data_IF_921924533134
#
_entry.id   IF_921924533134
#
_cell.length_a   1.000
_cell.length_b   1.000
_cell.length_c   1.000
_cell.angle_alpha   90.00
_cell.angle_beta   90.00
_cell.angle_gamma   90.00
#
_symmetry.space_group_name_H-M   'P 1'
#
loop_
_entity.id
_entity.type
_entity.pdbx_description
1 polymer ?
#
# COMPACT_ATOMS: atom_id res chain seq x y z
N UNK A 1 55.74 49.01 -7.17
CA UNK A 1 55.52 47.63 -7.10
C UNK A 1 53.76 46.93 -7.39
N UNK A 2 53.66 46.63 -8.46
CA UNK A 2 52.42 46.25 -9.10
C UNK A 2 52.24 44.79 -8.29
N UNK A 3 51.08 44.39 -7.12
CA UNK A 3 51.44 43.33 -6.31
C UNK A 3 50.75 42.43 -7.11
N UNK A 4 50.58 41.06 -6.52
CA UNK A 4 50.11 39.86 -6.94
C UNK A 4 48.40 40.01 -7.49
N UNK A 5 48.42 39.20 -8.71
CA UNK A 5 46.44 40.00 -8.73
C UNK A 5 45.99 38.51 -8.68
N UNK A 6 44.53 38.73 -8.39
CA UNK A 6 43.83 37.31 -9.11
C UNK A 6 44.05 36.66 -8.00
N UNK A 7 43.74 37.16 -6.57
CA UNK A 7 44.00 35.79 -5.46
C UNK A 7 45.44 35.72 -5.28
N UNK A 8 45.83 35.50 -5.77
CA UNK A 8 47.55 35.74 -5.53
C UNK A 8 48.36 36.11 -4.19
N UNK A 9 48.98 35.73 -3.15
CA UNK A 9 49.69 35.90 -2.50
C UNK A 9 51.06 36.02 -2.60
N UNK A 10 51.46 35.18 -2.96
CA UNK A 10 52.95 35.25 -3.80
C UNK A 10 53.20 34.62 -5.29
N UNK A 11 53.92 35.55 -6.27
CA UNK A 11 53.84 35.80 -7.00
C UNK A 11 55.39 35.51 -7.97
N UNK A 12 56.04 35.37 -9.05
CA UNK A 12 56.80 35.62 -9.92
C UNK A 12 56.25 35.87 -11.11
N UNK A 13 57.47 36.77 -12.14
CA UNK A 13 56.91 37.44 -13.40
C UNK A 13 57.31 35.81 -14.37
N UNK A 14 57.69 34.86 -13.66
CA UNK A 14 58.14 33.89 -15.09
C UNK A 14 57.63 32.64 -14.67
N UNK A 15 56.82 32.67 -13.80
CA UNK A 15 55.97 31.58 -12.95
C UNK A 15 54.43 31.43 -13.03
N UNK A 16 53.86 32.91 -12.39
CA UNK A 16 52.75 33.36 -12.74
C UNK A 16 52.79 33.27 -10.42
N UNK A 17 51.24 32.76 -10.19
CA UNK A 17 50.96 32.81 -8.90
C UNK A 17 52.00 31.32 -8.03
N UNK A 18 52.84 31.72 -7.19
CA UNK A 18 53.16 30.47 -6.50
C UNK A 18 52.47 29.78 -5.35
N UNK A 19 51.68 31.07 -4.31
CA UNK A 19 50.75 30.54 -3.69
C UNK A 19 49.32 31.66 -3.69
N UNK A 20 48.23 30.73 -3.26
CA UNK A 20 46.92 31.29 -3.43
C UNK A 20 46.72 32.15 -1.88
N UNK A 21 45.06 32.81 -1.46
CA UNK A 21 45.14 32.86 -0.53
C UNK A 21 44.01 32.02 0.07
N UNK A 22 43.58 31.78 1.07
CA UNK A 22 43.26 30.66 1.49
C UNK A 22 41.62 30.35 0.81
N UNK A 23 41.04 29.13 0.94
CA UNK A 23 40.07 28.89 -0.14
C UNK A 23 40.28 29.00 -1.63
N UNK A 24 41.14 29.49 -1.52
CA UNK A 24 41.54 29.30 -3.46
C UNK A 24 42.30 27.70 -4.25
N UNK A 25 42.63 27.82 -5.33
CA UNK A 25 42.97 26.21 -5.73
C UNK A 25 43.99 27.01 -6.88
N UNK A 26 45.41 26.52 -6.65
CA UNK A 26 46.06 27.05 -7.76
C UNK A 26 45.80 25.69 -8.94
N UNK A 27 45.83 26.27 -10.13
CA UNK A 27 45.74 25.47 -11.17
C UNK A 27 47.17 25.99 -11.96
N UNK A 28 48.05 24.81 -12.57
CA UNK A 28 48.71 25.20 -13.64
C UNK A 28 48.18 25.38 -14.69
N UNK A 29 48.31 26.37 -15.78
CA UNK A 29 48.17 26.98 -17.25
C UNK A 29 49.41 26.51 -17.86
N UNK A 30 48.82 25.80 -19.10
CA UNK A 30 50.16 25.27 -20.17
C UNK A 30 49.77 26.12 -21.29
N UNK A 31 51.27 27.28 -20.97
CA UNK A 31 51.28 27.74 -22.71
C UNK A 31 52.58 27.42 -23.37
N UNK A 32 52.30 26.59 -24.75
CA UNK A 32 53.46 25.98 -25.44
C UNK A 32 54.13 25.57 -23.60
N UNK A 33 55.66 25.55 -23.90
CA UNK A 33 56.32 24.96 -22.71
C UNK A 33 56.16 25.17 -21.40
N UNK A 34 55.52 26.13 -20.91
CA UNK A 34 55.39 27.09 -19.42
C UNK A 34 54.43 26.49 -19.20
N UNK A 35 54.53 26.35 -17.67
CA UNK A 35 53.76 26.49 -16.61
C UNK A 35 53.77 27.73 -15.59
N UNK A 36 52.33 28.34 -15.65
CA UNK A 36 52.01 29.84 -15.33
C UNK A 36 50.91 29.23 -13.88
N UNK A 37 51.20 29.30 -12.91
CA UNK A 37 50.37 29.12 -11.52
C UNK A 37 49.36 30.58 -11.64
N UNK A 38 48.23 30.22 -11.43
CA UNK A 38 46.80 31.06 -11.49
C UNK A 38 45.88 30.43 -10.43
N UNK A 39 45.38 31.26 -9.49
CA UNK A 39 44.72 31.01 -8.90
C UNK A 39 43.22 31.14 -8.98
N UNK A 40 42.24 29.98 -8.30
CA UNK A 40 41.21 29.75 -8.87
C UNK A 40 40.10 29.40 -8.00
N UNK A 41 38.93 29.75 -8.03
CA UNK A 41 37.92 29.32 -7.10
C UNK A 41 37.01 28.04 -7.11
N UNK A 42 37.19 27.52 -8.47
CA UNK A 42 37.04 26.15 -8.35
C UNK A 42 37.83 25.24 -10.06
N UNK A 43 38.06 24.36 -9.94
CA UNK A 43 39.19 23.58 -10.61
C UNK A 43 38.09 23.38 -12.19
N UNK A 44 38.83 23.75 -13.20
CA UNK A 44 38.63 23.79 -14.39
C UNK A 44 38.46 22.19 -14.84
N UNK A 45 37.44 22.22 -15.99
CA UNK A 45 37.18 20.88 -16.28
C UNK A 45 38.11 19.99 -16.89
N UNK A 46 38.26 19.09 -16.28
CA UNK A 46 39.44 17.64 -16.45
C UNK A 46 40.24 17.72 -15.47
N UNK A 47 39.70 18.58 -14.39
CA UNK A 47 40.85 18.75 -13.68
C UNK A 47 39.95 18.81 -11.90
N UNK A 48 40.51 17.91 -10.65
CA UNK A 48 39.52 17.90 -9.72
C UNK A 48 40.78 19.03 -8.61
N UNK A 49 39.77 19.41 -7.41
CA UNK A 49 40.36 19.75 -6.01
C UNK A 49 40.95 19.32 -5.07
N UNK A 50 42.17 19.37 -4.83
CA UNK A 50 42.58 18.67 -3.41
C UNK A 50 43.30 19.57 -2.42
N UNK A 51 42.59 19.38 -0.97
CA UNK A 51 42.65 20.66 -0.06
C UNK A 51 44.07 19.98 0.68
N UNK A 52 45.53 20.54 1.05
CA UNK A 52 46.13 20.47 2.02
C UNK A 52 46.32 21.76 2.71
N UNK A 53 47.03 20.83 3.72
CA UNK A 53 47.63 22.02 5.15
C UNK A 53 48.45 22.83 4.20
N UNK A 54 49.08 22.79 3.47
CA UNK A 54 49.92 23.81 2.69
C UNK A 54 49.27 25.17 1.66
N UNK A 55 48.50 23.93 0.85
CA UNK A 55 47.59 25.01 -0.14
C UNK A 55 46.58 24.12 -0.81
N UNK A 56 45.68 24.33 -1.69
CA UNK A 56 44.64 23.65 -2.62
C UNK A 56 45.31 23.44 -3.87
N UNK A 57 45.11 22.41 -4.41
CA UNK A 57 45.67 22.53 -5.90
C UNK A 57 45.22 21.94 -6.61
N UNK A 58 44.54 22.24 -8.13
CA UNK A 58 43.67 21.13 -8.86
C UNK A 58 44.55 20.17 -9.69
N UNK A 59 44.44 19.18 -9.74
CA UNK A 59 44.88 17.86 -10.51
C UNK A 59 44.75 17.33 -11.12
N UNK A 60 44.97 17.25 -11.93
CA UNK A 60 44.37 16.35 -13.45
C UNK A 60 43.69 15.04 -13.46
N UNK A 61 42.42 14.83 -13.99
CA UNK A 61 42.17 13.73 -14.00
C UNK A 61 42.92 12.92 -14.73
N UNK A 62 42.60 11.05 -14.75
CA UNK A 62 43.13 10.06 -15.45
C UNK A 62 42.77 10.18 -17.05
N UNK A 63 44.09 10.16 -17.79
CA UNK A 63 43.95 10.04 -19.52
C UNK A 63 42.52 9.51 -20.03
N UNK A 64 41.88 8.50 -18.99
CA UNK A 64 40.46 8.01 -19.76
C UNK A 64 39.28 8.65 -19.46
N UNK A 65 39.49 9.47 -18.41
CA UNK A 65 38.50 10.50 -17.50
C UNK A 65 38.75 12.25 -18.08
N UNK A 66 37.38 12.30 -18.56
CA UNK A 66 37.47 13.94 -19.19
C UNK A 66 36.82 14.71 -17.78
N UNK A 67 35.88 13.92 -16.72
CA UNK A 67 36.01 14.85 -15.82
C UNK A 67 35.64 13.86 -14.38
N UNK A 68 36.03 14.31 -13.23
CA UNK A 68 36.71 13.38 -12.39
C UNK A 68 36.43 14.23 -10.91
N UNK A 69 35.60 13.07 -10.25
CA UNK A 69 35.73 13.69 -8.86
C UNK A 69 36.56 14.05 -8.44
N UNK A 70 37.48 12.71 -7.80
CA UNK A 70 38.78 12.49 -7.66
C UNK A 70 39.66 11.29 -8.33
N UNK A 71 40.62 11.19 -7.91
CA UNK A 71 41.88 10.28 -8.90
C UNK A 71 41.25 9.07 -9.38
N UNK A 72 40.18 8.11 -8.36
CA UNK A 72 40.04 6.79 -8.25
C UNK A 72 38.39 7.33 -9.03
N UNK A 73 37.60 8.23 -9.02
CA UNK A 73 36.57 8.35 -9.43
C UNK A 73 36.50 9.15 -10.46
N UNK A 74 36.01 8.88 -11.88
CA UNK A 74 35.83 9.74 -13.01
C UNK A 74 34.12 9.93 -12.94
N UNK A 75 33.50 11.22 -13.42
CA UNK A 75 32.60 11.29 -13.23
C UNK A 75 32.03 10.80 -15.33
N UNK A 76 32.99 11.52 -15.87
CA UNK A 76 32.69 11.72 -17.59
C UNK A 76 33.55 10.67 -18.11
N UNK A 77 33.75 9.82 -19.19
CA UNK A 77 34.84 8.83 -19.65
C UNK A 77 35.23 9.60 -20.97
N UNK A 78 35.82 9.68 -21.58
CA UNK A 78 36.56 10.25 -22.53
C UNK A 78 36.22 9.09 -23.82
N UNK A 79 35.77 9.86 -25.43
CA UNK A 79 35.20 9.00 -26.13
C UNK A 79 35.67 8.14 -26.37
N UNK A 80 35.67 6.96 -26.83
CA UNK A 80 36.20 5.52 -26.91
C UNK A 80 36.08 4.70 -25.61
N UNK A 81 35.98 5.04 -24.51
CA UNK A 81 35.66 4.29 -22.86
C UNK A 81 34.17 4.66 -22.49
N UNK A 82 34.01 3.63 -21.75
CA UNK A 82 32.60 3.20 -21.00
C UNK A 82 32.97 3.49 -19.55
N UNK A 83 31.85 4.09 -18.58
CA UNK A 83 32.03 4.48 -17.51
C UNK A 83 31.82 3.30 -16.54
N UNK A 84 32.39 2.56 -15.64
CA UNK A 84 31.49 1.09 -14.95
C UNK A 84 32.50 1.38 -13.48
N UNK A 85 31.64 1.86 -12.35
CA UNK A 85 31.84 1.97 -10.96
C UNK A 85 32.64 3.17 -10.41
N UNK A 86 32.65 4.32 -11.78
CA UNK A 86 33.49 5.23 -11.14
C UNK A 86 34.58 5.24 -11.83
N UNK A 87 35.21 4.34 -13.26
CA UNK A 87 36.36 3.99 -13.60
C UNK A 87 36.10 3.87 -15.30
N UNK A 88 37.05 4.71 -15.87
CA UNK A 88 36.76 4.27 -17.44
C UNK A 88 37.58 3.75 -18.12
N UNK A 89 36.81 2.70 -18.80
CA UNK A 89 37.70 1.57 -19.47
C UNK A 89 36.84 1.33 -21.31
N UNK A 90 38.28 0.72 -22.02
CA UNK A 90 37.26 0.48 -23.57
C UNK A 90 37.06 -0.43 -23.57
N UNK A 91 37.39 -1.69 -22.83
CA UNK A 91 36.11 -3.01 -23.02
C UNK A 91 35.41 -3.33 -21.71
N UNK A 92 34.03 -3.68 -21.53
CA UNK A 92 33.48 -3.72 -20.16
C UNK A 92 33.31 -5.16 -19.63
N UNK A 93 33.74 -4.84 -18.50
CA UNK A 93 33.73 -6.44 -17.69
C UNK A 93 32.41 -7.39 -18.00
N UNK A 94 32.70 -8.82 -17.98
CA UNK A 94 31.83 -10.55 -17.65
C UNK A 94 30.70 -9.65 -17.62
N UNK A 95 29.58 -10.04 -18.52
CA UNK A 95 28.22 -9.81 -18.05
C UNK A 95 27.26 -8.21 -18.60
N UNK A 96 28.41 -7.38 -18.86
CA UNK A 96 28.33 -6.13 -19.59
C UNK A 96 28.57 -5.92 -20.73
N UNK A 97 27.93 -4.80 -21.38
CA UNK A 97 28.23 -4.41 -22.77
C UNK A 97 28.30 -2.66 -22.69
N UNK A 98 28.89 -2.75 -23.62
CA UNK A 98 28.95 -0.99 -23.88
C UNK A 98 28.02 -0.47 -24.49
N UNK A 99 27.29 0.61 -23.97
CA UNK A 99 26.30 1.41 -24.11
C UNK A 99 26.75 2.97 -24.47
N UNK A 100 26.75 3.29 -26.25
CA UNK A 100 26.81 4.20 -26.85
C UNK A 100 25.74 5.16 -25.87
N UNK A 101 24.98 5.16 -26.32
CA UNK A 101 23.95 6.24 -25.52
C UNK A 101 24.21 7.12 -24.20
N UNK A 102 24.32 5.45 -23.25
CA UNK A 102 24.45 5.76 -21.46
C UNK A 102 26.32 6.06 -21.95
N UNK A 103 27.42 6.17 -22.76
CA UNK A 103 28.62 5.96 -22.21
C UNK A 103 28.98 5.50 -21.17
N UNK A 104 28.84 4.29 -20.72
CA UNK A 104 28.54 3.27 -19.70
C UNK A 104 28.51 1.65 -20.00
N UNK A 105 29.27 1.08 -19.43
CA UNK A 105 28.74 -0.45 -19.19
C UNK A 105 27.35 -0.53 -18.50
N UNK A 106 26.39 -1.15 -19.31
CA UNK A 106 25.42 -1.57 -18.83
C UNK A 106 25.40 -3.08 -18.99
N UNK A 107 24.47 -3.83 -18.54
CA UNK A 107 23.76 -4.66 -18.57
C UNK A 107 23.60 -5.72 -19.93
N UNK A 108 23.99 -6.86 -20.29
CA UNK A 108 23.31 -7.14 -21.82
C UNK A 108 21.45 -7.78 -21.36
N UNK A 109 21.13 -7.07 -22.39
CA UNK A 109 19.33 -7.02 -22.05
C UNK A 109 18.54 -7.84 -22.83
N UNK A 110 18.17 -8.83 -22.88
CA UNK A 110 17.25 -9.34 -23.63
C UNK A 110 16.78 -8.56 -25.08
N UNK A 111 16.44 -9.48 -26.17
CA UNK A 111 16.60 -8.94 -27.74
C UNK A 111 14.85 -8.02 -26.94
N UNK A 112 14.04 -8.15 -26.85
CA UNK A 112 12.60 -7.43 -26.11
C UNK A 112 13.09 -6.33 -25.77
N UNK A 113 13.81 -6.18 -24.53
CA UNK A 113 14.36 -5.26 -23.47
C UNK A 113 15.01 -4.11 -24.10
N UNK A 114 14.32 -2.79 -23.34
CA UNK A 114 15.05 -1.69 -23.92
C UNK A 114 15.59 -1.10 -22.74
N UNK A 115 15.73 -1.77 -21.19
CA UNK A 115 16.62 -1.25 -20.31
C UNK A 115 16.27 -2.41 -19.18
N UNK A 116 17.36 -3.06 -18.84
CA UNK A 116 16.87 -4.32 -17.60
C UNK A 116 18.15 -4.44 -16.27
N UNK A 117 17.73 -4.31 -15.23
CA UNK A 117 18.56 -4.74 -14.35
C UNK A 117 19.86 -5.81 -14.15
N UNK A 118 19.48 -6.95 -14.88
CA UNK A 118 20.48 -7.50 -15.12
C UNK A 118 20.02 -8.51 -16.70
N UNK A 119 20.94 -9.55 -16.90
CA UNK A 119 20.39 -9.96 -18.62
C UNK A 119 19.05 -10.55 -18.45
N UNK A 120 18.20 -11.27 -17.63
CA UNK A 120 17.22 -11.83 -17.44
C UNK A 120 15.62 -11.18 -17.21
N UNK A 121 16.27 -9.90 -16.13
CA UNK A 121 15.38 -9.05 -15.13
C UNK A 121 15.11 -7.89 -16.12
N UNK A 122 14.13 -7.08 -17.05
CA UNK A 122 14.25 -6.00 -17.80
C UNK A 122 13.03 -5.05 -16.59
N UNK A 123 13.56 -4.04 -17.07
CA UNK A 123 12.71 -3.14 -16.28
C UNK A 123 11.80 -2.29 -17.46
N UNK A 124 12.34 -2.07 -18.95
CA UNK A 124 11.58 -1.35 -19.66
C UNK A 124 11.66 -2.19 -21.30
N UNK A 125 10.24 -2.26 -21.41
CA UNK A 125 10.33 -3.10 -23.29
C UNK A 125 10.85 -2.07 -23.83
N UNK A 126 11.15 -3.00 -25.08
CA UNK A 126 10.97 -1.68 -26.56
C UNK A 126 9.46 -1.56 -26.92
N UNK A 127 9.51 -0.26 -27.56
CA UNK A 127 8.15 0.05 -27.94
C UNK A 127 7.51 -1.06 -28.62
N UNK A 128 6.00 -1.23 -28.43
CA UNK A 128 5.32 -2.39 -29.00
C UNK A 128 5.26 -3.57 -28.20
N UNK A 129 6.00 -3.49 -27.11
CA UNK A 129 5.80 -4.41 -26.08
C UNK A 129 5.08 -4.34 -24.12
N UNK A 130 4.77 -5.08 -23.96
CA UNK A 130 4.17 -5.32 -22.58
C UNK A 130 5.50 -5.78 -21.37
N UNK A 131 5.73 -4.92 -20.41
CA UNK A 131 6.09 -5.86 -19.47
C UNK A 131 5.36 -6.68 -18.64
N UNK A 132 5.98 -7.65 -17.64
CA UNK A 132 5.50 -8.29 -17.07
C UNK A 132 6.22 -9.55 -16.27
N UNK A 133 6.48 -9.16 -15.41
CA UNK A 133 7.28 -9.85 -14.33
C UNK A 133 8.72 -10.01 -14.72
N UNK A 134 9.21 -8.65 -15.33
CA UNK A 134 10.40 -8.78 -15.77
C UNK A 134 10.88 -9.21 -17.47
N UNK A 135 9.89 -9.53 -17.37
CA UNK A 135 9.73 -10.11 -19.42
C UNK A 135 9.08 -9.41 -20.21
N UNK A 136 9.39 -9.22 -21.38
CA UNK A 136 8.79 -8.37 -22.55
C UNK A 136 7.69 -9.62 -23.35
N UNK A 137 6.43 -9.04 -23.42
CA UNK A 137 5.47 -9.38 -24.26
C UNK A 137 4.94 -9.06 -25.30
N UNK A 138 5.01 -9.29 -26.89
CA UNK A 138 4.05 -8.19 -27.91
C UNK A 138 2.40 -8.33 -27.44
N UNK A 139 2.60 -9.49 -26.96
CA UNK A 139 0.66 -9.62 -26.27
C UNK A 139 0.77 -10.21 -24.92
N UNK A 140 0.17 -9.18 -24.37
CA UNK A 140 0.11 -10.46 -23.01
C UNK A 140 -0.76 -11.68 -22.68
N UNK A 141 -0.20 -12.57 -21.77
CA UNK A 141 -0.67 -13.82 -21.61
C UNK A 141 -2.04 -13.76 -21.09
N UNK A 142 -2.66 -15.13 -21.28
CA UNK A 142 -4.23 -15.71 -20.79
C UNK A 142 -3.74 -14.83 -19.11
N UNK A 143 -5.03 -14.25 -18.90
CA UNK A 143 -5.46 -13.75 -17.56
C UNK A 143 -4.80 -12.12 -17.29
N UNK A 144 -4.04 -11.59 -18.29
CA UNK A 144 -3.66 -10.25 -18.19
C UNK A 144 -3.96 -9.70 -19.93
N UNK A 145 -4.01 -8.30 -19.22
CA UNK A 145 -3.91 -7.46 -20.27
C UNK A 145 -3.51 -6.34 -20.52
N UNK A 146 -3.27 -5.29 -21.67
CA UNK A 146 -2.27 -4.27 -21.63
C UNK A 146 -3.11 -3.09 -20.89
N UNK A 147 -2.30 -2.45 -20.00
CA UNK A 147 -2.73 -0.89 -19.43
C UNK A 147 -1.61 0.22 -20.12
N UNK A 148 -2.14 1.10 -19.71
CA UNK A 148 -1.61 2.61 -20.59
C UNK A 148 -0.10 3.02 -20.30
N UNK A 149 0.37 1.82 -18.93
CA UNK A 149 1.69 2.35 -18.96
C UNK A 149 2.53 1.55 -19.57
N UNK A 150 2.07 0.34 -20.31
CA UNK A 150 2.68 -0.58 -21.53
C UNK A 150 3.65 -1.85 -20.23
N UNK A 151 2.48 -2.02 -19.82
CA UNK A 151 1.91 -3.10 -18.73
C UNK A 151 1.33 -3.91 -18.73
N UNK A 152 1.35 -5.16 -18.33
CA UNK A 152 0.45 -6.17 -18.59
C UNK A 152 -0.36 -6.09 -17.13
N UNK A 153 -1.61 -6.03 -16.95
CA UNK A 153 -2.31 -5.77 -15.71
C UNK A 153 -3.17 -7.57 -15.64
N UNK A 154 -3.24 -7.90 -14.52
CA UNK A 154 -4.05 -9.03 -14.28
C UNK A 154 -5.59 -8.92 -14.76
N UNK A 155 -6.09 -9.56 -15.70
CA UNK A 155 -7.84 -9.29 -16.16
C UNK A 155 -8.73 -9.33 -15.01
N UNK A 156 -9.48 -8.15 -14.80
CA UNK A 156 -10.38 -7.94 -14.26
C UNK A 156 -11.63 -8.63 -14.58
N UNK A 157 -12.26 -9.98 -13.76
CA UNK A 157 -13.60 -10.62 -13.53
C UNK A 157 -14.41 -10.09 -13.56
N UNK A 158 -16.00 -10.17 -13.37
CA UNK A 158 -16.85 -9.81 -12.59
C UNK A 158 -17.37 -10.04 -11.59
N UNK A 159 -17.13 -9.91 -10.47
CA UNK A 159 -17.27 -10.16 -8.89
C UNK A 159 -18.48 -9.67 -8.59
N UNK A 160 -19.37 -10.30 -7.86
CA UNK A 160 -20.87 -10.01 -7.15
C UNK A 160 -20.84 -10.89 -5.91
N UNK A 161 -21.34 -9.87 -5.36
CA UNK A 161 -21.71 -10.53 -3.64
C UNK A 161 -22.55 -10.93 -3.63
N UNK A 162 -23.05 -10.85 -1.89
CA UNK A 162 -23.91 -12.12 -1.71
C UNK A 162 -25.79 -11.73 -2.39
N UNK A 163 -26.72 -12.51 -2.41
CA UNK A 163 -27.71 -12.52 -2.50
C UNK A 163 -28.47 -11.53 -1.59
N UNK A 164 -29.35 -10.67 -1.72
CA UNK A 164 -30.27 -9.85 -0.83
C UNK A 164 -31.43 -10.24 -0.78
N UNK A 165 -32.20 -10.18 0.71
CA UNK A 165 -33.48 -10.90 0.98
C UNK A 165 -34.12 -10.66 -0.10
N UNK A 166 -35.26 -11.86 0.05
CA UNK A 166 -36.37 -11.86 -1.26
C UNK A 166 -36.95 -10.60 -0.84
N UNK A 167 -37.73 -10.05 -2.12
CA UNK A 167 -38.45 -9.00 -1.53
C UNK A 167 -40.04 -9.79 -1.25
N UNK A 168 -41.11 -8.67 -0.82
CA UNK A 168 -42.33 -9.05 -0.65
C UNK A 168 -43.09 -9.86 -1.64
N UNK A 169 -43.33 -10.86 -1.46
CA UNK A 169 -44.78 -11.76 -3.03
C UNK A 169 -45.72 -10.51 -3.33
N UNK A 170 -45.37 -10.22 -4.76
CA UNK A 170 -46.35 -9.40 -5.28
C UNK A 170 -47.01 -9.54 -6.82
N UNK A 171 -47.65 -9.08 -7.29
CA UNK A 171 -48.77 -9.13 -8.56
C UNK A 171 -49.06 -8.10 -9.61
N UNK A 172 -48.08 -7.39 -10.37
CA UNK A 172 -48.74 -6.46 -10.97
C UNK A 172 -48.25 -4.80 -9.70
N UNK A 173 -47.55 -5.13 -9.06
CA UNK A 173 -46.82 -4.07 -8.14
C UNK A 173 -47.60 -3.85 -7.03
N UNK A 174 -48.76 -5.34 -6.78
CA UNK A 174 -49.36 -4.92 -5.51
C UNK A 174 -48.86 -6.26 -5.06
N UNK A 175 -49.51 -5.88 -3.29
CA UNK A 175 -48.71 -7.33 -2.32
C UNK A 175 -49.81 -7.44 -1.55
N UNK A 176 -50.96 -7.28 -2.31
CA UNK A 176 -52.02 -8.11 -1.67
C UNK A 176 -53.47 -8.18 -2.67
N UNK A 177 -54.12 -9.28 -2.43
CA UNK A 177 -55.63 -9.22 -3.31
C UNK A 177 -55.30 -10.17 -4.95
N UNK A 178 -54.33 -10.89 -4.37
CA UNK A 178 -54.18 -11.79 -5.55
C UNK A 178 -53.76 -13.54 -4.90
N UNK A 179 -53.47 -14.57 -5.60
CA UNK A 179 -52.98 -15.78 -5.09
C UNK A 179 -51.37 -16.04 -4.88
N UNK A 180 -51.24 -16.25 -6.33
CA UNK A 180 -49.87 -16.16 -7.18
C UNK A 180 -49.08 -14.67 -6.88
N UNK A 181 -47.90 -14.77 -7.16
CA UNK A 181 -47.16 -13.84 -7.41
C UNK A 181 -45.69 -14.23 -7.81
N UNK A 182 -44.74 -12.55 -7.94
CA UNK A 182 -43.25 -13.20 -7.80
C UNK A 182 -42.79 -12.68 -6.68
N UNK A 183 -41.66 -12.62 -6.08
CA UNK A 183 -40.52 -12.18 -5.62
C UNK A 183 -39.21 -12.62 -6.43
N UNK A 184 -38.76 -10.85 -6.34
CA UNK A 184 -37.26 -10.89 -6.94
C UNK A 184 -36.43 -10.78 -5.66
N UNK A 185 -35.34 -10.98 -5.88
CA UNK A 185 -33.84 -10.54 -5.15
C UNK A 185 -32.97 -9.95 -6.00
N UNK A 186 -32.07 -9.45 -5.35
CA UNK A 186 -30.77 -8.69 -6.00
C UNK A 186 -29.35 -9.00 -5.42
N UNK A 187 -28.44 -9.01 -6.45
CA UNK A 187 -27.18 -8.67 -5.81
C UNK A 187 -26.49 -7.88 -6.33
N UNK A 188 -25.69 -7.40 -5.95
CA UNK A 188 -24.62 -5.69 -5.93
C UNK A 188 -23.53 -6.92 -6.80
N UNK A 189 -23.00 -5.85 -7.62
CA UNK A 189 -21.68 -6.21 -8.43
C UNK A 189 -20.71 -5.40 -7.61
N UNK A 190 -19.05 -6.58 -7.32
CA UNK A 190 -18.27 -5.88 -6.46
C UNK A 190 -17.25 -5.34 -7.38
N UNK A 191 -17.19 -6.25 -8.08
CA UNK A 191 -15.56 -5.85 -9.13
C UNK A 191 -16.53 -6.06 -10.43
N UNK A 192 -15.97 -4.48 -11.40
CA UNK A 192 -16.51 -4.76 -13.04
C UNK A 192 -15.57 -5.54 -13.54
N UNK A 193 -16.11 -6.28 -14.48
CA UNK A 193 -15.65 -6.57 -15.20
C UNK A 193 -14.61 -5.81 -16.64
N UNK A 194 -13.07 -5.97 -16.81
CA UNK A 194 -12.11 -5.40 -17.66
C UNK A 194 -12.97 -5.74 -18.99
N UNK A 195 -12.48 -4.72 -19.69
CA UNK A 195 -13.05 -5.17 -21.58
C UNK A 195 -12.72 -6.74 -21.69
N UNK A 196 -11.80 -7.48 -21.31
CA UNK A 196 -11.03 -8.66 -21.51
C UNK A 196 -12.03 -9.41 -20.49
N UNK A 197 -12.51 -8.87 -19.75
CA UNK A 197 -13.05 -9.87 -18.49
C UNK A 197 -14.17 -10.44 -18.96
N UNK A 198 -14.24 -11.45 -17.76
CA UNK A 198 -15.69 -12.52 -17.79
C UNK A 198 -17.35 -11.40 -17.81
N UNK A 199 -18.23 -11.35 -18.10
CA UNK A 199 -19.36 -10.81 -17.88
C UNK A 199 -19.67 -11.15 -16.41
N UNK A 200 -20.87 -10.14 -15.98
CA UNK A 200 -21.36 -10.47 -14.88
C UNK A 200 -22.52 -11.40 -14.63
N UNK A 201 -22.01 -12.32 -14.02
CA UNK A 201 -23.44 -13.39 -13.92
C UNK A 201 -24.62 -12.40 -13.43
N UNK A 202 -26.12 -13.07 -13.26
CA UNK A 202 -27.06 -12.66 -13.27
C UNK A 202 -27.22 -12.04 -11.95
N UNK A 203 -27.96 -10.97 -12.04
CA UNK A 203 -27.57 -9.88 -10.47
C UNK A 203 -29.19 -9.74 -10.32
N UNK A 204 -30.15 -10.29 -10.77
CA UNK A 204 -31.59 -10.43 -10.60
C UNK A 204 -31.72 -11.70 -10.52
N UNK A 205 -33.20 -12.43 -9.37
CA UNK A 205 -33.65 -13.79 -9.45
C UNK A 205 -35.25 -13.49 -9.11
N UNK A 206 -35.61 -14.11 -10.00
CA UNK A 206 -37.38 -14.06 -9.58
C UNK A 206 -37.76 -15.40 -9.38
N UNK A 207 -38.66 -15.37 -8.52
CA UNK A 207 -39.36 -17.33 -8.43
C UNK A 207 -40.78 -17.11 -7.71
N UNK A 208 -41.34 -17.37 -8.49
CA UNK A 208 -42.94 -17.65 -7.75
C UNK A 208 -43.03 -17.80 -6.68
N UNK A 209 -44.30 -17.16 -6.44
CA UNK A 209 -44.78 -16.47 -4.56
C UNK A 209 -46.49 -17.30 -4.61
N UNK A 210 -46.88 -17.82 -3.07
CA UNK A 210 -48.25 -18.48 -3.03
C UNK A 210 -48.42 -17.47 -2.24
N UNK A 211 -49.42 -16.29 -1.86
CA UNK A 211 -50.04 -15.99 -0.93
C UNK A 211 -51.16 -16.09 0.16
N UNK A 212 -51.38 -17.07 1.21
CA UNK A 212 -52.28 -17.59 1.55
C UNK A 212 -53.17 -16.57 2.11
N UNK A 213 -54.39 -16.27 1.80
CA UNK A 213 -55.33 -15.27 2.15
C UNK A 213 -55.18 -15.21 3.72
N UNK A 214 -55.00 -14.29 4.22
CA UNK A 214 -55.24 -13.93 5.53
C UNK A 214 -56.68 -13.93 6.08
N UNK A 215 -57.16 -14.75 6.70
CA UNK A 215 -58.89 -14.67 7.12
C UNK A 215 -58.13 -13.26 8.05
N UNK A 216 -59.15 -12.33 7.54
CA UNK A 216 -59.60 -10.81 8.67
C UNK A 216 -59.63 -11.77 9.89
N UNK A 217 -58.86 -11.09 10.91
CA UNK A 217 -59.33 -11.27 12.24
C UNK A 217 -60.52 -10.70 12.22
N UNK A 218 -61.46 -11.05 12.75
CA UNK A 218 -63.01 -10.99 12.73
C UNK A 218 -62.63 -9.11 13.87
N UNK A 219 -63.51 -8.37 13.45
CA UNK A 219 -63.31 -7.19 14.21
C UNK A 219 -63.75 -7.19 16.06
N UNK A 220 -64.38 -8.86 16.13
CA UNK A 220 -64.55 -8.91 17.51
C UNK A 220 -62.74 -9.06 18.45
N UNK A 221 -62.08 -9.52 17.62
CA UNK A 221 -60.58 -9.40 18.36
C UNK A 221 -59.99 -8.12 18.87
N UNK A 222 -60.58 -7.26 18.73
CA UNK A 222 -60.34 -6.52 19.43
C UNK A 222 -61.29 -5.83 20.49
N UNK A 223 -62.08 -6.61 20.72
CA UNK A 223 -63.03 -6.78 22.20
C UNK A 223 -62.85 -7.78 22.91
N UNK A 224 -61.85 -8.33 23.09
CA UNK A 224 -62.10 -9.21 24.82
C UNK A 224 -60.15 -8.75 25.38
N UNK A 225 -60.43 -7.36 25.52
CA UNK A 225 -59.54 -6.50 26.75
C UNK A 225 -60.70 -5.78 27.43
N UNK A 226 -61.62 -6.71 28.41
CA UNK A 226 -62.37 -6.30 29.28
C UNK A 226 -62.57 -7.73 30.08
N UNK A 227 -62.43 -8.01 31.21
CA UNK A 227 -62.59 -8.98 32.26
C UNK A 227 -61.72 -10.44 31.64
N UNK A 228 -60.30 -10.11 32.06
CA UNK A 228 -59.19 -10.90 32.75
C UNK A 228 -59.64 -10.99 34.09
N UNK A 229 -59.42 -11.89 34.93
CA UNK A 229 -59.62 -12.32 36.70
C UNK A 229 -58.00 -11.45 36.69
N UNK A 230 -58.14 -10.09 37.92
CA UNK A 230 -57.15 -9.76 38.58
C UNK A 230 -55.84 -10.08 38.96
N UNK A 231 -55.88 -11.39 38.84
CA UNK A 231 -54.36 -12.00 38.45
C UNK A 231 -53.27 -12.47 37.68
N UNK A 232 -54.50 -12.46 36.46
CA UNK A 232 -53.30 -12.40 35.22
C UNK A 232 -53.01 -11.08 34.92
N UNK A 233 -53.43 -9.87 34.76
CA UNK A 233 -52.89 -8.47 34.33
C UNK A 233 -51.58 -7.95 34.64
N UNK A 234 -51.02 -8.75 36.23
CA UNK A 234 -49.49 -8.52 36.31
C UNK A 234 -48.74 -9.46 35.56
N UNK A 235 -48.77 -10.57 35.02
CA UNK A 235 -47.64 -11.68 34.25
C UNK A 235 -47.89 -10.77 32.88
N UNK A 236 -48.87 -10.09 31.76
CA UNK A 236 -48.67 -9.75 30.58
C UNK A 236 -48.11 -8.26 30.61
N UNK A 237 -48.15 -7.18 31.75
CA UNK A 237 -47.79 -6.04 31.99
C UNK A 237 -46.49 -6.07 31.98
N UNK A 238 -45.95 -6.97 32.76
CA UNK A 238 -44.55 -7.32 32.56
C UNK A 238 -43.47 -8.07 31.55
N UNK A 239 -44.33 -8.83 31.10
CA UNK A 239 -43.50 -9.51 29.80
C UNK A 239 -43.63 -8.15 28.54
N UNK A 240 -44.35 -7.46 28.46
CA UNK A 240 -44.71 -6.13 27.45
C UNK A 240 -43.66 -5.01 27.67
N UNK A 241 -43.42 -4.72 29.02
CA UNK A 241 -42.37 -3.83 29.41
C UNK A 241 -40.59 -4.02 28.96
N UNK A 242 -40.75 -5.94 28.88
CA UNK A 242 -39.35 -6.53 28.23
C UNK A 242 -38.82 -6.49 26.99
N UNK A 243 -40.33 -6.49 26.31
CA UNK A 243 -39.94 -6.44 24.49
C UNK A 243 -39.63 -5.06 24.18
N UNK A 244 -40.16 -4.05 24.93
CA UNK A 244 -39.74 -2.91 24.37
C UNK A 244 -38.61 -1.89 24.79
N UNK A 245 -37.65 -2.91 25.68
CA UNK A 245 -36.27 -2.23 25.62
C UNK A 245 -34.82 -3.13 25.03
N UNK A 246 -35.67 -3.80 24.29
CA UNK A 246 -34.36 -4.97 22.87
C UNK A 246 -34.42 -5.12 21.43
N UNK A 247 -34.92 -3.35 21.05
CA UNK A 247 -34.93 -3.63 19.80
C UNK A 247 -35.02 -1.75 19.59
N UNK A 248 -34.49 -1.37 19.94
CA UNK A 248 -33.73 0.47 19.49
C UNK A 248 -32.32 0.51 19.12
N UNK A 249 -31.56 0.31 17.35
CA UNK A 249 -30.63 0.91 17.24
C UNK A 249 -29.94 1.90 17.83
N UNK A 250 -29.13 2.05 17.86
CA UNK A 250 -28.15 3.27 18.76
C UNK A 250 -28.38 4.04 17.61
N UNK A 251 -28.58 5.29 18.11
CA UNK A 251 -27.70 6.34 16.82
C UNK A 251 -26.60 7.06 17.25
N UNK A 252 -25.89 7.04 16.39
CA UNK A 252 -24.71 7.18 15.70
C UNK A 252 -24.34 8.69 16.41
N UNK A 253 -24.13 9.12 17.86
CA UNK A 253 -23.95 10.76 18.12
C UNK A 253 -22.59 10.96 17.05
N UNK A 254 -22.86 12.21 16.04
CA UNK A 254 -21.52 12.73 15.46
C UNK A 254 -20.35 13.26 16.28
N UNK A 255 -19.29 12.81 15.77
CA UNK A 255 -18.02 13.08 16.66
C UNK A 255 -17.69 14.61 16.68
N UNK A 256 -18.58 15.70 17.31
CA UNK A 256 -18.34 16.98 17.44
C UNK A 256 -19.33 17.33 18.98
N UNK A 257 -19.82 16.26 19.68
CA UNK A 257 -20.00 16.97 20.75
C UNK A 257 -19.36 16.08 21.98
N UNK A 258 -18.21 15.24 21.78
CA UNK A 258 -17.00 15.14 23.01
C UNK A 258 -16.11 16.71 23.70
N UNK A 259 -16.13 16.62 24.76
CA UNK A 259 -15.42 17.57 25.26
C UNK A 259 -14.03 17.59 25.13
N UNK A 260 -13.33 18.30 24.61
CA UNK A 260 -11.76 18.25 24.43
C UNK A 260 -11.15 18.10 26.60
N UNK A 261 -10.29 17.03 26.47
CA UNK A 261 -9.48 16.77 27.34
C UNK A 261 -8.18 17.87 27.40
N UNK A 262 -8.09 18.36 28.27
CA UNK A 262 -6.78 19.37 28.12
C UNK A 262 -5.74 18.75 28.19
N UNK A 263 -4.47 19.02 27.48
CA UNK A 263 -3.58 18.28 26.78
C UNK A 263 -2.12 18.81 27.94
N UNK A 264 -1.06 17.70 28.18
CA UNK A 264 -0.18 17.98 28.55
C UNK A 264 0.75 17.42 28.37
N UNK A 265 2.37 17.68 28.22
CA UNK A 265 3.23 17.97 27.31
C UNK A 265 4.47 16.84 27.01
N UNK A 266 5.08 16.45 26.09
CA UNK A 266 5.79 16.05 25.79
C UNK A 266 7.21 15.65 26.60
N UNK A 267 7.56 14.71 27.17
CA UNK A 267 9.00 13.80 27.40
C UNK A 267 9.42 12.88 27.01
N UNK A 268 10.88 12.97 26.65
CA UNK A 268 11.31 11.66 25.98
C UNK A 268 11.38 10.49 26.53
N UNK A 269 11.75 9.95 25.77
CA UNK A 269 12.26 8.43 26.04
C UNK A 269 13.50 8.04 25.27
N UNK A 270 14.17 7.92 26.48
CA UNK A 270 15.56 6.97 26.66
C UNK A 270 15.66 5.42 27.00
N UNK A 271 16.08 4.36 26.70
CA UNK A 271 16.03 3.25 26.72
C UNK A 271 17.02 2.50 27.80
N UNK A 272 16.81 1.81 28.52
CA UNK A 272 17.24 0.29 29.12
C UNK A 272 17.30 -0.82 29.83
N UNK A 273 17.59 -2.18 29.83
CA UNK A 273 17.24 -3.09 29.77
C UNK A 273 17.33 -3.86 31.03
N UNK A 274 17.28 -5.42 31.16
CA UNK A 274 15.94 -6.14 31.70
C UNK A 274 16.31 -6.84 32.98
N UNK A 275 15.39 -7.70 33.38
CA UNK A 275 15.64 -9.21 34.53
C UNK A 275 16.13 -8.52 36.36
N UNK A 276 16.18 -9.19 36.81
CA UNK A 276 14.82 -10.76 37.15
C UNK A 276 14.45 -11.20 38.60
N UNK A 277 13.62 -11.98 38.88
CA UNK A 277 13.03 -12.67 39.97
C UNK A 277 12.58 -11.70 41.36
N UNK A 278 11.20 -12.74 42.25
CA UNK A 278 11.45 -13.01 43.44
C UNK A 278 10.16 -12.59 43.94
N UNK A 279 9.33 -13.43 44.57
CA UNK A 279 8.44 -14.03 45.73
C UNK A 279 7.14 -13.68 46.15
N UNK A 280 6.14 -13.97 46.30
CA UNK A 280 5.04 -14.08 47.39
C UNK A 280 5.24 -13.84 48.73
N UNK A 281 4.21 -12.76 48.52
CA UNK A 281 2.89 -13.70 49.95
C UNK A 281 1.74 -12.60 50.08
N UNK A 282 0.54 -13.14 49.65
CA UNK A 282 -0.79 -12.66 50.54
C UNK A 282 -1.40 -11.35 50.43
N UNK A 283 -2.54 -11.01 50.57
CA UNK A 283 -3.99 -10.94 51.08
C UNK A 283 -5.09 -11.10 50.37
N UNK A 284 -5.94 -12.15 50.82
CA UNK A 284 -7.43 -11.96 50.43
C UNK A 284 -8.53 -11.99 49.60
N UNK A 285 -9.30 -12.37 49.72
CA UNK A 285 -10.27 -12.07 48.18
C UNK A 285 -11.14 -11.61 48.03
N UNK A 286 -11.78 -10.65 47.08
CA UNK A 286 -12.90 -9.79 46.91
C UNK A 286 -13.45 -10.06 45.75
N UNK A 287 -14.80 -9.99 45.62
CA UNK A 287 -15.30 -10.74 44.74
C UNK A 287 -15.04 -10.71 42.97
N UNK A 288 -14.84 -11.77 42.49
CA UNK A 288 -15.45 -11.82 40.78
C UNK A 288 -16.16 -11.20 40.36
N UNK A 289 -16.30 -10.63 39.66
CA UNK A 289 -17.81 -9.91 37.88
C UNK A 289 -17.44 -11.39 37.00
N UNK A 290 -18.34 -11.63 36.65
CA UNK A 290 -19.60 -12.32 35.80
C UNK A 290 -18.54 -11.96 34.79
N UNK A 291 -18.19 -12.95 33.92
CA UNK A 291 -18.58 -13.06 32.06
C UNK A 291 -17.17 -14.10 32.00
N UNK A 292 -17.42 -15.41 32.00
CA UNK A 292 -16.86 -16.44 31.34
C UNK A 292 -17.57 -17.82 31.60
N UNK A 293 -18.00 -18.41 30.86
CA UNK A 293 -18.24 -20.06 30.85
C UNK A 293 -20.24 -20.24 30.87
N UNK A 294 -20.50 -20.26 29.83
CA UNK A 294 -21.90 -20.67 29.60
C UNK A 294 -21.57 -21.52 27.88
N UNK A 295 -21.21 -23.02 28.24
CA UNK A 295 -21.46 -23.82 27.49
C UNK A 295 -21.19 -25.01 28.06
N UNK A 296 -22.52 -25.80 28.00
CA UNK A 296 -22.64 -27.25 28.22
C UNK A 296 -22.72 -27.84 29.63
N UNK A 297 -23.68 -28.02 30.51
CA UNK A 297 -24.29 -29.62 30.48
C UNK A 297 -25.80 -29.25 31.19
N UNK A 298 -26.33 -30.13 30.60
CA UNK A 298 -27.25 -30.71 31.33
C UNK A 298 -28.95 -29.84 31.24
N UNK A 299 -30.03 -30.48 30.41
CA UNK A 299 -30.44 -31.24 30.25
C UNK A 299 -31.79 -32.23 31.39
N UNK A 300 -33.18 -32.07 31.23
CA UNK A 300 -33.82 -32.72 32.21
C UNK A 300 -34.25 -32.37 33.30
N UNK A 301 -35.57 -31.47 33.45
CA UNK A 301 -36.43 -32.73 34.06
C UNK A 301 -38.12 -32.01 33.28
N UNK A 302 -38.41 -32.18 32.36
CA UNK A 302 -39.82 -32.26 32.07
C UNK A 302 -39.85 -33.19 31.30
N UNK A 303 -40.47 -34.03 31.94
CA UNK A 303 -41.32 -35.40 31.91
C UNK A 303 -42.74 -35.57 32.09
N UNK A 304 -43.58 -35.02 31.42
CA UNK A 304 -44.61 -35.95 30.77
C UNK A 304 -45.57 -35.39 29.78
N UNK A 305 -45.26 -36.20 28.57
CA UNK A 305 -45.83 -36.47 27.66
C UNK A 305 -47.18 -35.66 26.50
N UNK A 306 -47.37 -35.34 25.44
CA UNK A 306 -47.38 -36.30 24.50
C UNK A 306 -47.24 -35.68 23.28
N UNK A 307 -46.72 -36.34 22.50
CA UNK A 307 -46.57 -36.03 20.44
C UNK A 307 -47.43 -37.44 20.56
N UNK A 308 -48.48 -37.02 19.34
CA UNK A 308 -49.38 -38.54 19.14
C UNK A 308 -48.75 -39.62 18.06
N UNK A 309 -48.93 -40.38 18.42
CA UNK A 309 -48.89 -42.14 17.55
C UNK A 309 -48.14 -41.86 16.30
N UNK A 310 -47.01 -42.85 15.81
CA UNK A 310 -47.61 -44.41 14.82
C UNK A 310 -46.02 -44.87 14.59
N UNK A 311 -45.97 -46.22 15.34
CA UNK A 311 -45.25 -47.14 14.75
C UNK A 311 -43.93 -47.79 14.34
N UNK A 312 -43.17 -48.32 14.58
CA UNK A 312 -42.88 -49.94 13.97
C UNK A 312 -41.97 -50.49 15.15
N UNK A 313 -42.12 -51.83 15.10
CA UNK A 313 -41.86 -53.47 15.60
C UNK A 313 -40.25 -54.03 15.66
N UNK A 314 -40.15 -54.59 16.51
CA UNK A 314 -38.75 -55.16 16.74
C UNK A 314 -38.48 -55.62 18.10
#
# INVERSE_FOLDING_TARGET
TQGCQGGCQTCSVYNGCLTCKPKLFIHLERDGMRQIGVCLASCPNGFYGTRSPDRNDCIKCGSECDSCFNRNFCLRCRAGSYLHKGKCMESCPDGLVPSDTKKECVPACPVDCDSCQNSDTCTRCVPGHFLLHGQCYHVCPDEFEPNNSMECIPTAHCEVGEWGEWSPCSHLGKTCGFKWGEETRTRKVLQNPSPMGSQCPQTSEKRDCYVKRRRSMPASALRTSINLPKREQLYWAFKARAFLLWDKPEPLIPAWLLPKAPGRQHASLHPTPPHPQGSLMKMCPTAPDIISYFNHLYLCVLNSSRLDDLGCQG
#
